data_IF_067694858502
#
_entry.id   IF_067694858502
#
_cell.length_a   1.000
_cell.length_b   1.000
_cell.length_c   1.000
_cell.angle_alpha   90.00
_cell.angle_beta   90.00
_cell.angle_gamma   90.00
#
_symmetry.space_group_name_H-M   'P 1'
#
loop_
_entity.id
_entity.type
_entity.pdbx_description
1 polymer ?
#
# COMPACT_ATOMS: atom_id res chain seq x y z
N UNK A 1 -18.13 -36.27 -13.06
CA UNK A 1 -18.83 -34.45 -12.97
C UNK A 1 -18.89 -34.36 -11.26
N UNK A 2 -19.76 -34.98 -10.44
CA UNK A 2 -20.16 -34.83 -9.64
C UNK A 2 -18.93 -33.71 -8.22
N UNK A 3 -18.11 -35.45 -8.45
CA UNK A 3 -16.63 -35.25 -7.75
C UNK A 3 -15.94 -33.68 -8.00
N UNK A 4 -15.78 -33.53 -9.28
CA UNK A 4 -14.53 -32.78 -9.90
C UNK A 4 -15.65 -31.30 -9.64
N UNK A 5 -16.98 -31.43 -9.53
CA UNK A 5 -17.60 -29.99 -8.95
C UNK A 5 -17.18 -29.67 -7.48
N UNK A 6 -17.01 -30.57 -6.63
CA UNK A 6 -16.85 -30.78 -5.55
C UNK A 6 -15.64 -30.25 -5.53
N UNK A 7 -14.97 -30.84 -6.14
CA UNK A 7 -13.31 -30.54 -5.67
C UNK A 7 -12.84 -28.75 -6.14
N UNK A 8 -13.33 -28.58 -7.91
CA UNK A 8 -13.38 -27.21 -8.08
C UNK A 8 -13.94 -26.15 -6.98
N UNK A 9 -15.14 -26.49 -6.18
CA UNK A 9 -15.58 -25.49 -5.25
C UNK A 9 -14.51 -25.47 -3.46
N UNK A 10 -13.96 -26.50 -3.58
CA UNK A 10 -13.15 -26.73 -2.54
C UNK A 10 -11.76 -26.14 -3.28
N UNK A 11 -11.19 -25.36 -4.23
CA UNK A 11 -10.22 -25.72 -4.67
C UNK A 11 -10.39 -23.80 -4.75
N UNK A 12 -11.66 -23.50 -5.00
CA UNK A 12 -12.30 -21.85 -5.03
C UNK A 12 -12.13 -21.23 -3.59
N UNK A 13 -12.72 -22.23 -3.27
CA UNK A 13 -12.59 -21.64 -1.34
C UNK A 13 -11.68 -21.29 -0.67
N UNK A 14 -10.81 -22.70 -1.08
CA UNK A 14 -9.15 -22.03 -0.40
C UNK A 14 -8.54 -21.05 -1.17
N UNK A 15 -8.49 -21.10 -2.22
CA UNK A 15 -8.13 -19.52 -3.22
C UNK A 15 -8.54 -18.33 -2.48
N UNK A 16 -9.97 -18.51 -2.68
CA UNK A 16 -10.64 -16.87 -1.67
C UNK A 16 -10.08 -16.44 -0.52
N UNK A 17 -9.87 -17.87 0.50
CA UNK A 17 -9.03 -17.78 2.02
C UNK A 17 -7.69 -16.94 1.54
N UNK A 18 -6.62 -17.06 0.81
CA UNK A 18 -5.74 -17.63 0.39
C UNK A 18 -5.38 -15.68 -0.09
N UNK A 19 -6.12 -15.21 -1.03
CA UNK A 19 -6.50 -13.90 -1.43
C UNK A 19 -7.02 -13.04 0.10
N UNK A 20 -7.30 -13.41 1.04
CA UNK A 20 -7.95 -12.69 2.28
C UNK A 20 -7.19 -12.03 3.12
N UNK A 21 -6.39 -13.45 3.25
CA UNK A 21 -4.89 -13.42 3.95
C UNK A 21 -4.01 -12.17 3.30
N UNK A 22 -3.90 -12.73 1.60
CA UNK A 22 -2.89 -11.67 1.76
C UNK A 22 -3.39 -10.36 1.23
N UNK A 23 -4.31 -10.15 1.03
CA UNK A 23 -5.26 -8.45 1.44
C UNK A 23 -4.74 -8.32 3.11
N UNK A 24 -5.23 -8.46 3.64
CA UNK A 24 -4.85 -8.53 5.36
C UNK A 24 -3.26 -8.46 5.58
N UNK A 25 -2.25 -8.73 4.81
CA UNK A 25 -1.18 -8.65 5.44
C UNK A 25 -0.45 -7.26 4.08
N UNK A 26 -1.09 -6.80 3.17
CA UNK A 26 -0.75 -6.04 2.28
C UNK A 26 -1.40 -4.65 3.25
N UNK A 27 -2.48 -4.59 3.91
CA UNK A 27 -2.95 -3.82 4.80
C UNK A 27 -2.14 -3.73 6.00
N UNK A 28 -1.83 -4.37 6.33
CA UNK A 28 -0.80 -4.29 7.73
C UNK A 28 0.52 -3.73 7.44
N UNK A 29 0.82 -3.82 6.01
CA UNK A 29 2.03 -3.68 5.95
C UNK A 29 1.52 -2.27 5.58
N UNK A 30 0.76 -1.64 4.85
CA UNK A 30 0.43 -0.31 4.42
C UNK A 30 0.35 0.57 5.50
N UNK A 31 -0.13 0.07 6.89
CA UNK A 31 -0.21 1.00 8.34
C UNK A 31 0.91 0.86 8.73
N UNK A 32 2.31 -0.41 9.26
CA UNK A 32 3.34 -0.21 9.22
C UNK A 32 3.60 1.27 8.43
N UNK A 33 3.61 1.27 7.05
CA UNK A 33 4.76 2.19 6.75
C UNK A 33 4.43 3.55 7.27
N UNK A 34 3.01 3.82 7.00
CA UNK A 34 2.03 5.03 7.60
C UNK A 34 2.92 5.13 8.95
N UNK A 35 2.84 4.73 9.72
CA UNK A 35 3.06 4.89 10.96
C UNK A 35 4.95 5.22 11.63
N UNK A 36 5.53 4.35 10.06
CA UNK A 36 6.85 5.04 10.08
C UNK A 36 6.72 6.43 9.41
N UNK A 37 6.13 6.32 8.50
CA UNK A 37 5.93 8.10 7.65
C UNK A 37 5.68 8.93 8.63
N UNK A 38 4.98 8.80 10.18
CA UNK A 38 4.68 9.86 10.94
C UNK A 38 4.99 9.78 11.87
N UNK A 39 6.15 8.95 12.68
CA UNK A 39 7.35 8.82 13.42
C UNK A 39 8.83 9.33 12.62
N UNK A 40 8.99 9.30 11.69
CA UNK A 40 10.02 10.07 10.66
C UNK A 40 9.98 11.71 10.37
N UNK A 41 8.38 11.89 9.73
CA UNK A 41 7.72 13.57 9.79
C UNK A 41 8.39 13.99 11.40
N UNK A 42 8.09 13.14 12.34
CA UNK A 42 8.40 14.04 14.19
C UNK A 42 10.16 14.58 13.89
N UNK A 43 10.87 13.86 13.22
CA UNK A 43 11.73 13.99 13.65
C UNK A 43 12.99 14.11 12.07
N UNK A 44 12.32 15.17 11.01
CA UNK A 44 12.96 15.71 10.07
C UNK A 44 11.90 16.76 9.13
N UNK A 45 12.44 17.84 8.56
CA UNK A 45 11.42 18.67 7.43
C UNK A 45 10.86 18.55 5.86
N UNK A 46 12.25 17.31 6.05
CA UNK A 46 12.05 16.99 3.99
C UNK A 46 10.89 15.80 4.76
N UNK A 47 9.87 16.23 3.93
CA UNK A 47 8.39 15.72 3.76
C UNK A 47 8.74 14.26 2.96
N UNK A 48 9.10 13.03 4.02
CA UNK A 48 9.12 11.77 2.82
C UNK A 48 8.15 11.85 1.82
N UNK A 49 7.36 12.19 2.09
CA UNK A 49 6.33 12.37 0.61
C UNK A 49 6.81 12.91 -1.07
N UNK A 50 7.95 14.28 -0.41
CA UNK A 50 8.13 14.66 -1.49
C UNK A 50 9.38 13.96 -2.06
N UNK A 51 10.40 13.40 -1.47
CA UNK A 51 11.39 12.53 -1.21
C UNK A 51 10.74 10.84 -2.19
N UNK A 52 9.98 10.50 -1.74
CA UNK A 52 9.23 9.53 -2.41
C UNK A 52 8.91 9.84 -4.04
N UNK A 53 8.11 10.80 -3.96
CA UNK A 53 7.49 11.92 -5.31
C UNK A 53 8.87 11.92 -6.25
N UNK A 54 9.61 12.44 -5.84
CA UNK A 54 11.14 12.82 -6.44
C UNK A 54 11.38 11.15 -6.93
N UNK A 55 11.40 10.41 -6.14
CA UNK A 55 12.45 9.44 -6.26
C UNK A 55 11.54 8.22 -7.51
N UNK A 56 10.25 8.29 -7.47
CA UNK A 56 9.18 7.78 -8.39
C UNK A 56 9.37 8.22 -9.89
N UNK A 57 9.34 10.28 -9.54
CA UNK A 57 9.58 10.84 -10.98
C UNK A 57 10.59 10.18 -11.52
N UNK A 58 12.08 10.58 -10.62
CA UNK A 58 13.51 10.23 -11.31
C UNK A 58 13.06 8.58 -11.94
N UNK A 59 12.82 7.69 -11.21
CA UNK A 59 13.15 6.27 -11.78
C UNK A 59 12.09 6.18 -13.40
N UNK A 60 10.91 6.75 -13.22
CA UNK A 60 10.20 6.94 -14.65
C UNK A 60 10.98 7.29 -15.30
N UNK A 61 11.45 8.54 -15.14
CA UNK A 61 12.52 9.07 -15.94
C UNK A 61 13.93 9.04 -16.43
N UNK A 62 14.36 7.91 -15.88
CA UNK A 62 15.75 7.13 -15.71
C UNK A 62 15.79 5.70 -16.83
N UNK A 63 14.60 4.96 -16.90
CA UNK A 63 14.21 4.04 -17.24
C UNK A 63 13.50 3.80 -18.53
N UNK A 64 13.97 3.64 -19.16
CA UNK A 64 13.10 3.02 -20.56
C UNK A 64 12.52 2.07 -20.55
N UNK A 65 12.82 0.74 -19.51
CA UNK A 65 11.83 -0.22 -19.05
C UNK A 65 10.43 -0.16 -18.25
N UNK A 66 10.52 1.08 -17.42
CA UNK A 66 9.08 1.39 -17.00
C UNK A 66 8.29 1.80 -17.80
N UNK A 67 6.88 1.09 -17.62
CA UNK A 67 5.75 1.42 -18.65
C UNK A 67 5.13 2.73 -17.85
N UNK A 68 4.64 3.51 -18.58
CA UNK A 68 3.99 4.55 -17.93
C UNK A 68 2.64 4.08 -16.91
N UNK A 69 2.39 3.50 -17.50
CA UNK A 69 0.64 2.61 -16.39
C UNK A 69 1.73 1.78 -14.96
N UNK A 70 3.27 1.19 -15.49
CA UNK A 70 3.44 1.05 -14.43
C UNK A 70 4.02 1.87 -13.03
N UNK A 71 4.25 2.89 -13.55
CA UNK A 71 4.28 4.52 -12.69
C UNK A 71 3.26 5.12 -12.33
N UNK A 72 2.05 5.16 -13.10
CA UNK A 72 1.08 5.66 -12.37
C UNK A 72 0.42 4.74 -11.57
N UNK A 73 -0.06 3.37 -12.16
CA UNK A 73 0.02 2.76 -10.33
C UNK A 73 0.97 3.11 -9.57
N UNK A 74 1.91 3.17 -9.50
CA UNK A 74 2.68 3.04 -8.34
C UNK A 74 2.73 4.41 -7.56
N UNK A 75 2.65 5.22 -8.26
CA UNK A 75 1.86 6.85 -8.15
C UNK A 75 0.59 6.54 -6.99
N UNK A 76 -0.56 5.69 -7.29
CA UNK A 76 -1.40 5.58 -6.74
C UNK A 76 -1.54 4.51 -5.28
N UNK A 77 -0.48 3.56 -5.34
CA UNK A 77 -0.63 3.04 -4.22
C UNK A 77 0.08 3.75 -3.53
N UNK A 78 1.16 4.77 -3.51
CA UNK A 78 1.97 5.77 -2.79
C UNK A 78 0.99 6.48 -2.16
N UNK A 79 0.10 7.42 -3.28
CA UNK A 79 -0.97 8.69 -2.60
C UNK A 79 -1.82 7.57 -1.61
N UNK A 80 -2.23 6.64 -1.93
CA UNK A 80 -3.34 5.99 -0.47
C UNK A 80 -1.88 5.19 0.47
N UNK A 81 -1.46 5.39 0.51
CA UNK A 81 -0.65 5.27 1.56
C UNK A 81 -0.11 6.38 2.53
N UNK A 82 -0.06 7.50 1.83
CA UNK A 82 0.33 8.89 2.39
C UNK A 82 -1.22 9.41 3.04
N UNK A 83 -1.89 8.69 2.45
CA UNK A 83 -3.33 9.22 2.71
C UNK A 83 -3.89 8.55 4.14
N UNK A 84 -3.54 7.11 3.84
CA UNK A 84 -3.83 6.15 5.67
C UNK A 84 -3.02 6.88 6.58
N UNK A 85 -1.47 7.38 6.45
CA UNK A 85 -0.58 8.04 7.24
C UNK A 85 -1.36 9.36 7.91
N UNK A 86 -1.73 10.39 6.70
CA UNK A 86 -2.94 11.52 7.23
C UNK A 86 -3.68 11.58 8.36
N UNK A 87 -4.93 10.26 7.84
CA UNK A 87 -5.57 10.12 8.60
C UNK A 87 -5.50 9.50 10.21
N UNK A 88 -4.52 8.51 10.36
CA UNK A 88 -4.30 8.38 11.67
C UNK A 88 -3.44 9.19 11.91
N UNK A 89 -2.88 10.09 11.34
CA UNK A 89 -2.03 11.23 12.51
C UNK A 89 -3.54 12.18 12.85
N UNK A 90 -4.48 12.85 12.15
CA UNK A 90 -5.66 13.05 12.33
C UNK A 90 -6.14 12.48 13.60
N UNK A 91 -6.70 11.10 13.16
CA UNK A 91 -7.71 10.80 14.35
C UNK A 91 -6.73 10.63 16.01
N UNK A 92 -5.46 10.58 15.87
CA UNK A 92 -4.60 10.36 17.06
C UNK A 92 -4.37 11.66 17.58
N UNK A 93 -4.62 12.96 17.17
CA UNK A 93 -5.01 14.04 17.76
C UNK A 93 -5.80 14.60 18.43
N UNK A 94 -7.51 13.71 18.20
CA UNK A 94 -8.58 13.97 18.72
C UNK A 94 -8.95 13.73 19.56
N UNK A 95 -7.79 11.91 19.60
CA UNK A 95 -8.43 11.25 20.82
C UNK A 95 -7.05 11.63 22.54
N UNK A 96 -6.16 12.68 21.76
CA UNK A 96 -5.35 13.58 23.03
C UNK A 96 -6.30 15.01 23.29
N UNK A 97 -6.99 14.97 22.63
CA UNK A 97 -8.09 16.58 22.83
C UNK A 97 -8.81 16.27 23.88
#
# INVERSE_FOLDING_TARGET
MRQLVIDILLKMAKMDVEAKELVAQVEAQSLLIAALLIQAKENNSLTISDTVQEAIVTASRASQEFLQSDVDLLLTHVNRLLAVASYIEVKGIEREG
#
